data_IF_256320670229
#
_entry.id   IF_256320670229
#
_cell.length_a   1.000
_cell.length_b   1.000
_cell.length_c   1.000
_cell.angle_alpha   90.00
_cell.angle_beta   90.00
_cell.angle_gamma   90.00
#
_symmetry.space_group_name_H-M   'P 1'
#
loop_
_entity.id
_entity.type
_entity.pdbx_description
1 polymer ?
#
# COMPACT_ATOMS: atom_id res chain seq x y z
N UNK A 1 79.57 -22.47 -20.68
CA UNK A 1 78.66 -22.76 -21.85
C UNK A 1 78.18 -24.45 -21.69
N UNK A 2 76.82 -24.11 -21.48
CA UNK A 2 75.35 -25.13 -20.95
C UNK A 2 75.44 -24.71 -19.72
N UNK A 3 74.54 -24.37 -18.41
CA UNK A 3 73.54 -24.28 -18.75
C UNK A 3 72.02 -25.15 -18.77
N UNK A 4 72.17 -25.94 -17.60
CA UNK A 4 71.17 -26.99 -17.46
C UNK A 4 70.12 -26.27 -16.15
N UNK A 5 69.42 -25.52 -17.13
CA UNK A 5 68.25 -24.91 -16.31
C UNK A 5 67.15 -26.59 -15.65
N UNK A 6 67.14 -26.55 -14.84
CA UNK A 6 65.73 -27.57 -14.37
C UNK A 6 64.48 -26.71 -14.36
N UNK A 7 63.25 -26.90 -14.58
CA UNK A 7 61.83 -26.03 -14.39
C UNK A 7 61.97 -26.62 -13.07
N UNK A 8 61.98 -25.36 -11.71
CA UNK A 8 61.22 -25.54 -10.92
C UNK A 8 59.39 -25.47 -11.00
N UNK A 9 58.71 -26.41 -10.80
CA UNK A 9 58.03 -27.06 -10.54
C UNK A 9 57.36 -26.21 -9.24
N UNK A 10 56.19 -25.19 -8.96
CA UNK A 10 55.71 -24.69 -7.85
C UNK A 10 55.42 -26.02 -7.28
N UNK A 11 55.66 -26.54 -5.54
CA UNK A 11 55.00 -27.10 -5.02
C UNK A 11 53.42 -26.95 -4.67
N UNK A 12 52.72 -27.44 -5.35
CA UNK A 12 51.24 -26.86 -4.60
C UNK A 12 51.27 -27.34 -3.07
N UNK A 13 51.30 -26.23 -2.50
CA UNK A 13 50.56 -26.21 -0.98
C UNK A 13 49.49 -26.76 -0.55
N UNK A 14 49.21 -27.67 0.71
CA UNK A 14 47.75 -27.39 0.57
C UNK A 14 47.17 -26.54 0.55
N UNK A 15 45.69 -26.49 0.57
CA UNK A 15 44.37 -25.79 0.87
C UNK A 15 44.78 -25.38 2.86
N UNK A 16 45.50 -24.22 2.90
CA UNK A 16 45.56 -23.89 4.02
C UNK A 16 43.81 -24.38 4.63
N UNK A 17 43.81 -25.27 5.89
CA UNK A 17 42.61 -25.28 6.38
C UNK A 17 42.03 -23.89 6.76
N UNK A 18 40.46 -24.01 6.22
CA UNK A 18 39.83 -22.80 5.83
C UNK A 18 39.31 -23.05 7.36
N UNK A 19 39.63 -21.90 8.43
CA UNK A 19 39.38 -21.78 10.05
C UNK A 19 37.48 -21.39 9.84
N UNK A 20 37.00 -22.62 10.49
CA UNK A 20 35.45 -22.56 10.61
C UNK A 20 35.72 -21.45 11.84
N UNK A 21 35.48 -19.99 11.84
CA UNK A 21 35.47 -19.08 12.55
C UNK A 21 34.91 -18.45 12.30
N UNK A 22 33.41 -18.13 13.12
CA UNK A 22 32.30 -18.08 13.13
C UNK A 22 31.76 -16.75 12.21
N UNK A 23 30.69 -17.89 11.68
CA UNK A 23 29.44 -17.04 11.01
C UNK A 23 28.52 -16.83 12.51
N UNK A 24 29.13 -15.91 13.24
CA UNK A 24 28.41 -15.42 14.53
C UNK A 24 27.40 -14.73 13.98
N UNK A 25 25.80 -15.16 14.04
CA UNK A 25 24.86 -14.54 14.09
C UNK A 25 24.90 -12.88 13.87
N UNK A 26 25.09 -12.63 12.81
CA UNK A 26 25.30 -10.94 12.88
C UNK A 26 23.98 -10.29 13.24
N UNK A 27 24.07 -9.62 14.27
CA UNK A 27 22.32 -8.81 14.70
C UNK A 27 22.09 -8.08 13.40
N UNK A 28 20.53 -8.66 13.53
CA UNK A 28 19.90 -7.93 12.12
C UNK A 28 20.25 -6.17 12.68
N UNK A 29 20.55 -5.00 11.54
CA UNK A 29 20.34 -4.01 11.82
C UNK A 29 19.96 -3.68 12.54
N UNK A 30 20.01 -2.61 13.66
CA UNK A 30 19.43 -1.81 14.39
C UNK A 30 18.51 -0.81 13.51
N UNK A 31 17.48 -0.08 13.63
CA UNK A 31 16.82 0.34 13.31
C UNK A 31 17.28 1.87 13.79
N UNK A 32 17.90 2.65 13.36
CA UNK A 32 18.39 4.19 13.91
C UNK A 32 17.20 4.96 13.85
N UNK A 33 16.80 6.06 15.16
CA UNK A 33 15.90 6.48 15.18
C UNK A 33 15.81 7.24 13.91
N UNK A 34 16.97 8.04 13.05
CA UNK A 34 16.91 8.45 11.46
C UNK A 34 16.11 7.91 10.68
N UNK A 35 16.14 6.71 10.34
CA UNK A 35 15.48 5.44 9.65
C UNK A 35 13.91 5.71 9.63
N UNK A 36 13.13 5.70 11.08
CA UNK A 36 12.24 6.07 11.38
C UNK A 36 11.42 7.32 10.69
N UNK A 37 12.36 8.55 11.32
CA UNK A 37 11.69 10.16 10.73
C UNK A 37 11.30 10.42 9.53
N UNK A 38 12.02 9.58 8.40
CA UNK A 38 11.46 10.00 6.80
C UNK A 38 9.99 9.32 6.61
N UNK A 39 9.75 7.54 7.13
CA UNK A 39 8.31 7.50 7.28
C UNK A 39 7.74 7.76 7.66
N UNK A 40 8.01 8.43 9.23
CA UNK A 40 7.41 8.54 10.15
C UNK A 40 6.36 9.89 9.33
N UNK A 41 7.44 11.06 9.22
CA UNK A 41 7.09 12.43 8.43
C UNK A 41 6.07 12.48 7.16
N UNK A 42 6.39 11.11 6.39
CA UNK A 42 5.58 10.63 5.39
C UNK A 42 4.51 10.12 5.63
N UNK A 43 4.27 9.93 6.23
CA UNK A 43 2.99 8.74 6.95
C UNK A 43 2.08 9.64 7.63
N UNK A 44 2.96 10.76 8.40
CA UNK A 44 1.54 12.30 9.01
C UNK A 44 1.15 12.69 7.93
N UNK A 45 2.06 13.13 7.03
CA UNK A 45 1.61 13.97 5.76
C UNK A 45 0.83 13.20 5.16
N UNK A 46 0.71 11.94 4.83
CA UNK A 46 -0.55 11.48 4.29
C UNK A 46 -1.55 11.20 4.96
N UNK A 47 -1.37 10.73 6.51
CA UNK A 47 -2.83 11.07 7.54
C UNK A 47 -3.57 12.28 6.54
N UNK A 48 -3.33 13.20 7.18
CA UNK A 48 -3.43 14.14 7.13
C UNK A 48 -4.15 14.71 5.53
N UNK A 49 -3.56 14.20 4.70
CA UNK A 49 -4.26 14.30 2.74
C UNK A 49 -4.93 13.49 2.28
N UNK A 50 -5.29 12.23 3.40
CA UNK A 50 -6.05 11.94 3.64
C UNK A 50 -7.24 11.85 4.42
N UNK A 51 -6.96 12.15 5.39
CA UNK A 51 -8.13 12.87 6.11
C UNK A 51 -8.61 14.15 5.24
N UNK A 52 -8.26 14.94 4.77
CA UNK A 52 -8.60 16.07 3.80
C UNK A 52 -9.42 15.45 3.09
N UNK A 53 -9.20 14.69 2.06
CA UNK A 53 -9.81 13.40 0.68
C UNK A 53 -11.47 13.22 1.08
N UNK A 54 -10.83 12.49 2.08
CA UNK A 54 -12.27 11.84 3.15
C UNK A 54 -13.56 13.03 3.16
N UNK A 55 -12.76 13.86 4.06
CA UNK A 55 -13.96 15.03 4.85
C UNK A 55 -14.89 15.68 3.82
N UNK A 56 -13.51 16.01 2.58
CA UNK A 56 -13.80 16.54 1.04
C UNK A 56 -14.94 16.22 0.53
N UNK A 57 -14.92 14.93 0.31
CA UNK A 57 -15.82 13.44 -0.34
C UNK A 57 -16.83 13.80 0.24
N UNK A 58 -17.47 14.54 1.80
CA UNK A 58 -18.50 14.03 2.47
C UNK A 58 -19.58 15.77 1.82
N UNK A 59 -18.57 16.41 1.50
CA UNK A 59 -19.77 17.51 0.79
C UNK A 59 -20.70 17.43 -0.27
N UNK A 60 -21.70 18.91 0.52
CA UNK A 60 -22.93 17.99 -1.16
C UNK A 60 -22.94 19.67 -1.64
N UNK A 61 -21.53 20.02 -2.00
CA UNK A 61 -21.80 21.37 -2.41
C UNK A 61 -20.20 21.52 -3.02
N UNK A 62 -19.73 21.32 -3.80
CA UNK A 62 -18.60 21.07 -4.86
C UNK A 62 -18.11 22.41 -5.05
N UNK A 63 -18.68 23.43 -5.15
CA UNK A 63 -18.30 24.89 -5.70
C UNK A 63 -17.16 25.85 -4.90
N UNK A 64 -17.39 24.88 -3.35
CA UNK A 64 -16.00 25.46 -2.78
C UNK A 64 -14.71 24.93 -2.80
N UNK A 65 -13.68 25.41 -2.77
CA UNK A 65 -12.18 24.10 -3.42
C UNK A 65 -11.79 23.95 -2.38
N UNK A 66 -11.00 22.54 -2.56
CA UNK A 66 -10.35 21.61 -1.10
C UNK A 66 -9.44 22.62 0.08
N UNK A 67 -9.39 24.21 -0.74
CA UNK A 67 -8.30 24.97 0.35
C UNK A 67 -9.44 25.56 0.95
N UNK A 68 -10.51 26.02 0.55
CA UNK A 68 -11.43 26.78 1.21
C UNK A 68 -11.97 26.26 1.97
N UNK A 69 -12.20 25.16 1.56
CA UNK A 69 -13.18 24.16 2.84
C UNK A 69 -12.22 24.22 3.83
N UNK A 70 -10.93 23.85 3.68
CA UNK A 70 -10.35 23.61 5.01
C UNK A 70 -10.04 24.70 5.63
N UNK A 71 -9.79 26.28 4.98
CA UNK A 71 -9.54 27.16 6.19
C UNK A 71 -10.91 27.63 6.39
N UNK A 72 -12.54 27.43 5.85
CA UNK A 72 -13.78 27.46 6.51
C UNK A 72 -13.97 26.69 7.71
N UNK A 73 -13.68 25.24 7.75
CA UNK A 73 -13.97 24.38 8.40
C UNK A 73 -12.55 23.24 8.53
N UNK A 74 -12.22 23.99 9.40
CA UNK A 74 -10.92 22.17 9.63
C UNK A 74 -11.38 21.99 10.84
N UNK A 75 -12.60 21.80 11.35
CA UNK A 75 -12.92 20.75 12.17
C UNK A 75 -13.47 19.89 11.40
N UNK A 76 -13.74 20.01 10.28
CA UNK A 76 -14.85 18.73 9.45
C UNK A 76 -13.77 17.67 9.00
N UNK A 77 -12.27 17.94 8.78
CA UNK A 77 -11.66 16.72 9.14
C UNK A 77 -11.38 15.24 9.94
N UNK A 78 -12.44 15.70 10.67
CA UNK A 78 -12.76 14.38 11.76
C UNK A 78 -13.95 13.58 10.59
N UNK A 79 -14.62 14.00 9.79
CA UNK A 79 -15.48 13.35 9.39
C UNK A 79 -14.94 12.60 8.22
N UNK A 80 -13.39 12.75 7.66
CA UNK A 80 -12.53 11.90 7.04
C UNK A 80 -12.00 10.55 7.46
N UNK A 81 -11.96 10.67 8.87
CA UNK A 81 -12.08 9.50 9.57
C UNK A 81 -11.93 8.08 9.20
N UNK A 82 -13.41 7.51 8.73
CA UNK A 82 -13.97 6.51 8.18
C UNK A 82 -12.98 6.07 6.94
N UNK A 83 -12.60 7.34 5.73
CA UNK A 83 -12.09 7.18 4.89
C UNK A 83 -10.88 6.60 5.10
N UNK A 84 -9.92 7.75 5.79
CA UNK A 84 -8.57 7.89 5.97
C UNK A 84 -8.03 6.40 6.75
N UNK A 85 -8.50 6.19 7.70
CA UNK A 85 -8.74 4.89 8.45
C UNK A 85 -8.95 3.24 7.64
N UNK A 86 -10.05 3.46 6.85
CA UNK A 86 -9.86 2.38 5.34
C UNK A 86 -9.02 2.36 4.75
N UNK A 87 -8.44 3.66 4.20
CA UNK A 87 -7.63 3.26 3.07
C UNK A 87 -6.47 3.09 3.37
N UNK A 88 -6.24 3.87 4.28
CA UNK A 88 -4.83 3.75 5.34
C UNK A 88 -4.03 2.34 5.66
N UNK A 89 -5.29 1.82 6.23
CA UNK A 89 -5.52 0.17 6.41
C UNK A 89 -5.23 -0.31 5.44
N UNK A 90 -5.98 -0.68 4.32
CA UNK A 90 -5.68 -1.42 3.20
C UNK A 90 -4.09 -1.41 2.48
N UNK A 91 -3.84 -0.25 2.30
CA UNK A 91 -2.68 0.24 1.87
C UNK A 91 -1.49 -0.41 2.99
N UNK A 92 -1.76 0.14 4.34
CA UNK A 92 -0.79 -0.64 5.20
C UNK A 92 -0.62 -2.59 5.00
N UNK A 93 -1.57 -2.23 5.05
CA UNK A 93 -1.62 -4.10 5.03
C UNK A 93 -1.40 -5.09 4.06
N UNK A 94 -1.34 -4.43 2.54
CA UNK A 94 -0.28 -4.12 1.03
C UNK A 94 0.55 -4.55 1.82
N UNK A 95 1.35 -3.62 1.91
CA UNK A 95 3.16 -3.27 2.17
C UNK A 95 3.44 -4.46 3.17
N UNK A 96 2.57 -4.35 4.24
CA UNK A 96 2.76 -5.08 5.54
C UNK A 96 2.87 -6.42 4.51
N UNK A 97 2.30 -6.76 3.99
CA UNK A 97 2.61 -9.08 3.38
C UNK A 97 3.54 -8.57 2.54
N UNK A 98 3.81 -7.47 1.50
CA UNK A 98 5.17 -7.65 0.77
C UNK A 98 6.06 -7.78 2.51
N UNK A 99 6.44 -7.09 3.33
CA UNK A 99 7.17 -7.04 3.81
C UNK A 99 7.85 -7.77 5.11
N UNK A 100 6.31 -8.71 5.16
CA UNK A 100 6.37 -9.84 6.07
C UNK A 100 6.92 -11.38 5.21
N UNK A 101 6.70 -11.61 3.83
CA UNK A 101 7.00 -12.28 3.18
C UNK A 101 8.88 -11.96 2.38
N UNK A 102 9.10 -10.96 2.46
CA UNK A 102 10.63 -10.27 2.48
C UNK A 102 11.36 -10.73 3.48
N UNK A 103 10.51 -10.33 4.66
CA UNK A 103 11.82 -10.98 5.49
C UNK A 103 11.78 -12.37 5.56
N UNK A 104 10.37 -13.59 5.74
CA UNK A 104 11.00 -14.82 5.46
C UNK A 104 11.79 -14.98 4.78
N UNK A 105 11.76 -14.52 2.99
CA UNK A 105 12.98 -14.68 2.40
C UNK A 105 14.51 -14.66 2.69
N UNK A 106 14.79 -14.15 3.70
CA UNK A 106 15.42 -13.28 4.05
C UNK A 106 16.55 -12.12 3.28
N UNK A 107 15.31 -11.41 2.50
CA UNK A 107 15.22 -9.68 1.62
C UNK A 107 14.99 -9.23 2.80
N UNK A 108 16.16 -7.80 2.20
CA UNK A 108 16.04 -6.96 3.76
C UNK A 108 15.49 -5.95 2.95
N UNK A 109 14.10 -5.71 3.58
CA UNK A 109 12.89 -4.10 3.06
C UNK A 109 12.96 -3.08 4.14
N UNK A 110 12.89 -2.16 3.62
CA UNK A 110 12.24 -0.42 4.93
C UNK A 110 10.67 -0.97 5.44
N UNK A 111 10.76 -0.08 6.27
CA UNK A 111 9.49 0.08 6.58
C UNK A 111 8.46 0.88 5.45
N UNK A 112 7.06 0.35 5.55
CA UNK A 112 6.24 1.40 4.44
C UNK A 112 6.41 2.64 4.67
N UNK A 113 6.59 3.11 3.38
CA UNK A 113 6.65 4.93 2.89
C UNK A 113 5.49 4.93 2.28
N UNK A 114 4.79 5.78 3.38
CA UNK A 114 3.39 6.03 2.19
C UNK A 114 3.61 7.55 1.48
N UNK A 115 3.41 7.98 0.71
CA UNK A 115 2.96 8.82 -0.33
C UNK A 115 1.96 10.05 -0.11
N UNK A 116 1.97 11.18 0.24
CA UNK A 116 1.26 11.87 0.34
C UNK A 116 0.14 12.69 -1.18
N UNK A 117 -1.18 12.53 -1.04
CA UNK A 117 -1.69 12.34 -2.38
C UNK A 117 -2.08 13.82 -2.27
N UNK A 118 -3.14 14.43 -3.80
CA UNK A 118 -3.78 15.22 -3.44
C UNK A 118 -5.17 15.57 -3.02
N UNK A 119 -5.36 16.31 -1.99
CA UNK A 119 -6.54 16.13 -1.32
C UNK A 119 -8.19 16.15 -2.01
N UNK A 120 -7.59 16.63 -3.35
CA UNK A 120 -8.98 16.54 -4.37
C UNK A 120 -9.52 15.24 -4.73
N UNK A 121 -7.97 14.45 -5.02
CA UNK A 121 -8.60 13.00 -5.33
C UNK A 121 -8.62 12.45 -4.62
N UNK A 122 -7.43 11.16 -4.27
CA UNK A 122 -7.31 10.07 -2.98
C UNK A 122 -6.54 10.19 -2.12
N UNK A 123 -5.96 11.48 -1.81
CA UNK A 123 -5.34 11.90 -0.53
C UNK A 123 -3.83 11.29 -0.26
N UNK A 124 -3.68 10.05 -1.15
CA UNK A 124 -2.78 9.39 -1.12
C UNK A 124 -1.99 8.81 -2.23
N UNK A 125 -0.88 8.61 -3.06
CA UNK A 125 -0.37 8.36 -4.32
C UNK A 125 -0.08 6.94 -3.35
N UNK A 126 -0.11 6.24 -2.65
CA UNK A 126 -0.35 4.92 -2.19
C UNK A 126 0.92 4.75 -1.45
N UNK A 127 2.03 3.31 -0.54
CA UNK A 127 2.80 3.21 -0.24
C UNK A 127 3.84 2.04 -0.88
N UNK A 128 5.12 2.80 -0.63
CA UNK A 128 5.71 1.76 -1.08
C UNK A 128 6.80 0.75 -0.16
N UNK A 129 7.57 -0.25 0.17
CA UNK A 129 8.60 -0.60 0.38
C UNK A 129 9.70 -0.87 -0.31
N UNK A 130 10.72 -0.22 0.10
CA UNK A 130 11.86 -0.86 -0.79
C UNK A 130 12.86 -2.03 0.10
N UNK A 131 12.84 -2.55 -1.18
CA UNK A 131 14.17 -3.92 -1.42
C UNK A 131 15.58 -3.67 -0.90
N UNK A 132 16.11 -4.14 -0.77
CA UNK A 132 17.62 -3.63 -0.43
C UNK A 132 18.21 -5.21 -0.57
N UNK A 133 18.13 -5.52 -1.64
CA UNK A 133 19.28 -6.92 -1.80
C UNK A 133 18.75 -7.43 -2.69
N UNK A 134 19.36 -8.54 -3.74
CA UNK A 134 18.76 -9.24 -4.75
C UNK A 134 17.77 -10.60 -4.34
N UNK A 135 16.69 -10.52 -5.65
CA UNK A 135 15.89 -11.72 -4.94
C UNK A 135 16.30 -12.93 -5.49
N UNK A 136 17.09 -13.69 -5.11
CA UNK A 136 17.75 -15.21 -5.59
C UNK A 136 17.19 -16.04 -6.02
N UNK A 137 16.09 -16.26 -6.28
CA UNK A 137 14.88 -16.86 -7.14
C UNK A 137 13.41 -16.60 -6.87
N UNK A 138 12.99 -17.17 -7.99
CA UNK A 138 11.67 -17.06 -8.95
C UNK A 138 10.55 -17.53 -7.81
N UNK A 139 10.47 -18.45 -6.66
CA UNK A 139 9.61 -18.54 -5.64
C UNK A 139 10.06 -17.36 -4.54
N UNK A 140 10.88 -16.82 -4.49
CA UNK A 140 11.06 -15.57 -3.42
C UNK A 140 10.21 -14.70 -4.56
N UNK A 141 10.54 -14.76 -5.54
CA UNK A 141 9.58 -13.16 -6.23
C UNK A 141 8.36 -13.36 -6.30
N UNK A 142 7.55 -14.27 -6.77
CA UNK A 142 6.72 -14.74 -7.05
C UNK A 142 5.94 -14.53 -5.27
N UNK A 143 6.39 -14.89 -4.21
CA UNK A 143 5.93 -14.78 -2.83
C UNK A 143 5.36 -13.82 -2.35
N UNK A 144 6.70 -12.90 -2.22
CA UNK A 144 6.89 -11.25 -2.19
C UNK A 144 5.83 -10.62 -3.23
N UNK A 145 5.98 -10.73 -4.46
CA UNK A 145 4.83 -10.02 -5.07
C UNK A 145 3.83 -10.77 -5.10
N UNK A 146 3.21 -11.72 -4.69
CA UNK A 146 1.57 -12.05 -4.13
C UNK A 146 1.12 -11.42 -3.12
N UNK A 147 2.03 -11.78 -1.70
CA UNK A 147 1.71 -11.44 -0.83
C UNK A 147 0.90 -10.53 -0.33
N UNK A 148 1.45 -9.07 -1.21
CA UNK A 148 1.20 -7.46 -0.62
C UNK A 148 -0.71 -7.49 -1.36
N UNK A 149 -0.86 -7.65 -2.63
CA UNK A 149 -1.90 -7.60 -3.16
C UNK A 149 -2.98 -8.79 -2.08
N UNK A 150 -2.74 -9.60 -1.73
CA UNK A 150 -3.61 -10.70 -1.51
C UNK A 150 -3.97 -10.06 0.32
N UNK A 151 -3.24 -9.73 0.88
CA UNK A 151 -3.19 -9.00 1.93
C UNK A 151 -4.39 -7.79 1.82
N UNK A 152 -4.16 -6.87 1.44
CA UNK A 152 -4.76 -5.56 0.85
C UNK A 152 -5.92 -5.96 0.36
N UNK A 153 -6.58 -7.32 -0.14
CA UNK A 153 -7.46 -7.56 -0.93
C UNK A 153 -8.58 -8.07 0.35
N UNK A 154 -8.16 -8.95 1.04
CA UNK A 154 -8.31 -9.75 2.02
C UNK A 154 -9.07 -8.81 3.25
N UNK A 155 -8.71 -7.51 3.06
CA UNK A 155 -8.82 -6.15 4.13
C UNK A 155 -9.72 -5.34 3.46
N UNK A 156 -9.58 -4.75 2.16
CA UNK A 156 -10.76 -4.78 1.22
C UNK A 156 -11.72 -4.99 1.03
N UNK A 157 -12.09 -6.55 0.77
CA UNK A 157 -13.33 -6.93 0.67
C UNK A 157 -14.55 -6.64 2.06
N UNK A 158 -14.11 -7.15 3.65
CA UNK A 158 -14.87 -6.75 4.71
C UNK A 158 -15.00 -4.89 4.39
N UNK A 159 -14.08 -4.72 4.64
CA UNK A 159 -14.30 -2.80 4.00
C UNK A 159 -15.87 -2.61 2.96
N UNK A 160 -15.51 -3.07 2.23
CA UNK A 160 -15.86 -3.06 0.79
C UNK A 160 -18.01 -3.37 1.37
N UNK A 161 -17.72 -4.47 1.97
CA UNK A 161 -19.39 -5.15 2.47
C UNK A 161 -19.37 -3.91 3.33
N UNK A 162 -19.07 -3.42 4.59
CA UNK A 162 -19.28 -2.68 5.75
C UNK A 162 -19.81 -1.37 5.38
N UNK A 163 -18.90 -0.50 3.69
CA UNK A 163 -18.86 0.36 3.03
C UNK A 163 -20.29 0.47 2.43
N UNK A 164 -20.55 -0.43 1.57
CA UNK A 164 -21.86 -0.75 1.18
C UNK A 164 -23.72 -0.95 1.88
N UNK A 165 -23.04 -1.46 3.10
CA UNK A 165 -24.26 -1.63 4.06
C UNK A 165 -24.79 -0.42 4.68
N UNK A 166 -23.61 0.28 4.71
CA UNK A 166 -23.71 2.20 5.38
C UNK A 166 -23.89 3.13 4.25
N UNK A 167 -24.02 2.48 3.06
CA UNK A 167 -24.52 3.12 1.84
C UNK A 167 -25.75 3.99 1.95
N UNK A 168 -26.09 4.66 0.84
CA UNK A 168 -27.94 5.02 1.14
C UNK A 168 -27.86 4.74 -0.58
N UNK A 169 -29.34 4.22 -1.05
CA UNK A 169 -29.86 4.70 -2.59
C UNK A 169 -30.26 5.61 -2.58
N UNK A 170 -29.69 6.67 -3.76
CA UNK A 170 -30.80 7.69 -3.88
C UNK A 170 -31.39 7.86 -5.59
N UNK A 171 -32.43 8.87 -5.85
CA UNK A 171 -32.90 9.02 -6.91
C UNK A 171 -31.00 9.14 -8.06
N UNK A 172 -31.43 8.94 -9.34
CA UNK A 172 -30.52 9.78 -9.56
C UNK A 172 -30.49 10.91 -10.44
N UNK A 173 -29.90 12.08 -9.70
CA UNK A 173 -29.83 13.40 -10.03
C UNK A 173 -28.91 13.68 -11.53
N UNK A 174 -28.99 13.68 -12.94
CA UNK A 174 -28.25 14.13 -14.04
C UNK A 174 -27.67 15.13 -13.20
N UNK A 175 -26.57 15.01 -12.43
CA UNK A 175 -25.10 15.51 -12.20
C UNK A 175 -24.25 15.21 -12.95
N UNK A 176 -23.44 16.47 -13.21
CA UNK A 176 -22.24 15.68 -13.89
C UNK A 176 -21.54 15.67 -12.51
N UNK A 177 -20.94 14.06 -12.99
CA UNK A 177 -19.74 13.30 -12.05
C UNK A 177 -19.18 12.48 -12.92
N UNK A 178 -17.89 12.69 -12.90
CA UNK A 178 -17.06 11.25 -13.26
C UNK A 178 -17.53 10.27 -13.34
N UNK A 179 -18.44 9.51 -13.34
CA UNK A 179 -18.35 7.95 -14.06
C UNK A 179 -17.26 7.01 -14.05
N UNK A 180 -16.43 6.64 -13.03
CA UNK A 180 -15.61 5.34 -13.15
C UNK A 180 -15.95 4.10 -13.25
N UNK A 181 -15.36 3.52 -14.14
CA UNK A 181 -15.67 2.43 -13.89
C UNK A 181 -15.43 1.61 -12.89
N UNK A 182 -16.94 0.74 -12.98
CA UNK A 182 -16.45 0.00 -11.29
C UNK A 182 -15.83 -1.31 -11.81
N UNK A 183 -14.99 -2.46 -10.92
CA UNK A 183 -14.52 -3.84 -9.99
C UNK A 183 -15.23 -4.67 -10.74
N UNK A 184 -15.21 -5.64 -11.17
CA UNK A 184 -16.36 -6.70 -10.94
C UNK A 184 -16.32 -7.27 -9.67
N UNK A 185 -15.81 -7.34 -8.91
CA UNK A 185 -15.81 -8.02 -7.02
C UNK A 185 -16.40 -6.34 -6.60
N UNK A 186 -16.62 -5.11 -6.68
CA UNK A 186 -17.62 -4.22 -6.50
C UNK A 186 -19.24 -4.43 -6.99
N UNK A 187 -19.16 -4.41 -8.53
CA UNK A 187 -20.54 -4.68 -8.89
C UNK A 187 -21.06 -6.39 -8.07
N UNK A 188 -20.44 -7.29 -8.14
CA UNK A 188 -20.63 -8.56 -7.22
C UNK A 188 -21.29 -8.49 -5.67
N UNK A 189 -20.52 -7.63 -4.74
CA UNK A 189 -20.39 -7.61 -4.10
C UNK A 189 -22.09 -6.45 -3.44
N UNK A 190 -21.66 -5.73 -4.56
CA UNK A 190 -22.87 -4.30 -4.43
C UNK A 190 -24.52 -5.28 -4.85
N UNK A 191 -24.35 -5.75 -5.86
CA UNK A 191 -25.26 -7.12 -5.65
C UNK A 191 -25.93 -8.03 -4.65
N UNK A 192 -24.96 -8.18 -4.03
CA UNK A 192 -24.89 -9.37 -3.08
C UNK A 192 -25.59 -8.47 -1.47
N UNK A 193 -25.02 -7.29 -1.70
CA UNK A 193 -25.68 -6.32 -0.29
C UNK A 193 -26.66 -5.69 -0.78
N UNK A 194 -26.87 -4.84 -1.50
CA UNK A 194 -27.89 -4.30 -1.79
C UNK A 194 -29.05 -4.72 -2.88
N UNK A 195 -28.64 -5.45 -3.93
CA UNK A 195 -29.06 -6.17 -5.02
C UNK A 195 -29.44 -5.21 -5.88
N UNK A 196 -30.70 -5.57 -6.73
CA UNK A 196 -30.97 -5.10 -7.99
C UNK A 196 -32.03 -3.59 -7.34
N UNK A 197 -31.01 -2.42 -7.95
CA UNK A 197 -31.31 -1.16 -8.25
C UNK A 197 -32.44 -0.55 -8.94
N UNK A 198 -33.44 -0.26 -8.51
CA UNK A 198 -34.54 0.23 -9.51
C UNK A 198 -33.85 0.71 -11.27
N UNK A 199 -35.01 1.20 -11.59
CA UNK A 199 -34.29 1.97 -12.80
C UNK A 199 -34.08 4.01 -12.62
N UNK A 200 -33.27 4.30 -12.82
CA UNK A 200 -32.77 5.92 -12.10
C UNK A 200 -33.20 5.50 -10.89
N UNK A 201 -31.84 5.00 -10.21
CA UNK A 201 -31.71 4.57 -8.63
C UNK A 201 -30.19 4.30 -8.99
N UNK A 202 -29.29 5.22 -8.02
CA UNK A 202 -27.69 4.96 -7.97
C UNK A 202 -27.44 4.90 -6.00
N UNK A 203 -26.36 4.46 -5.98
CA UNK A 203 -25.77 4.12 -4.23
C UNK A 203 -24.70 5.15 -4.17
N UNK A 204 -25.16 5.84 -3.51
CA UNK A 204 -24.55 6.91 -2.62
C UNK A 204 -23.63 6.41 -1.67
N UNK A 205 -22.15 6.73 -2.20
CA UNK A 205 -21.31 5.17 -1.30
C UNK A 205 -21.04 6.20 -0.38
N UNK A 206 -20.88 4.76 0.78
CA UNK A 206 -20.50 5.75 2.28
C UNK A 206 -18.90 5.77 2.22
N UNK A 207 -18.11 6.64 2.71
CA UNK A 207 -16.84 7.20 2.70
C UNK A 207 -16.03 5.62 2.81
N UNK A 208 -16.39 4.61 3.59
CA UNK A 208 -15.60 3.14 3.88
C UNK A 208 -15.54 2.48 2.90
N UNK A 209 -16.72 2.61 2.04
CA UNK A 209 -16.99 2.03 0.56
C UNK A 209 -15.85 2.31 -0.79
N UNK A 210 -16.09 4.07 -0.53
CA UNK A 210 -15.26 4.31 -1.52
C UNK A 210 -13.87 4.04 -1.39
N UNK A 211 -13.20 4.16 0.10
CA UNK A 211 -11.94 4.31 0.23
C UNK A 211 -11.65 2.41 -0.27
N UNK A 212 -12.50 1.62 0.17
CA UNK A 212 -12.45 -0.36 -0.26
C UNK A 212 -11.90 0.04 -1.96
N UNK A 213 -13.03 0.65 -2.51
CA UNK A 213 -12.87 0.57 -3.78
C UNK A 213 -11.83 1.52 -4.25
N UNK A 214 -10.88 2.63 -4.27
CA UNK A 214 -9.67 3.09 -4.58
C UNK A 214 -8.45 1.96 -3.91
N UNK A 215 -8.99 1.48 -2.59
CA UNK A 215 -7.76 0.20 -2.19
C UNK A 215 -7.83 -0.56 -3.15
N UNK A 216 -8.85 -1.41 -3.80
CA UNK A 216 -8.72 -2.44 -4.93
C UNK A 216 -8.43 -1.68 -5.65
N UNK A 217 -8.66 -0.63 -6.45
CA UNK A 217 -7.70 -0.07 -7.80
C UNK A 217 -6.09 -0.09 -7.27
N UNK A 218 -5.73 0.80 -6.33
CA UNK A 218 -4.10 0.60 -5.75
C UNK A 218 -3.69 -0.44 -6.05
N UNK A 219 -4.64 -1.14 -4.77
CA UNK A 219 -4.08 -3.04 -4.99
C UNK A 219 -3.61 -3.62 -5.88
N UNK A 220 -4.51 -3.34 -7.15
CA UNK A 220 -4.44 -3.78 -8.44
C UNK A 220 -3.01 -3.20 -9.39
N UNK A 221 -2.81 -2.02 -9.50
CA UNK A 221 -1.76 -1.24 -9.77
C UNK A 221 -0.43 -2.03 -9.05
N UNK A 222 -0.01 -2.34 -7.91
CA UNK A 222 0.61 -2.19 -7.27
C UNK A 222 0.85 -3.98 -6.91
N UNK A 223 1.77 -4.56 -7.77
CA UNK A 223 2.28 -5.86 -7.78
C UNK A 223 3.70 -6.35 -7.57
#
# INVERSE_FOLDING_TARGET
MDDTRHPNFPQTTAPDELTEGDEADEPAPRLRATDLIVPGLLFLATVFTTLWAGAYGTRTNFRVGPIDFLLQDPGALWRGIPYAATLLGILGTHELGHYLYSRRHGVPATLPMFVPGLPYLIGTFGAVIRMRGPILHRRALFDIGVAGPIAGFLVAIPALFVGLKLSTVIPVERGFGLQLGEPLIFQLVAWLVVGHLPQGQDILIHPVGLAAWFGLLVTSLNL
#
